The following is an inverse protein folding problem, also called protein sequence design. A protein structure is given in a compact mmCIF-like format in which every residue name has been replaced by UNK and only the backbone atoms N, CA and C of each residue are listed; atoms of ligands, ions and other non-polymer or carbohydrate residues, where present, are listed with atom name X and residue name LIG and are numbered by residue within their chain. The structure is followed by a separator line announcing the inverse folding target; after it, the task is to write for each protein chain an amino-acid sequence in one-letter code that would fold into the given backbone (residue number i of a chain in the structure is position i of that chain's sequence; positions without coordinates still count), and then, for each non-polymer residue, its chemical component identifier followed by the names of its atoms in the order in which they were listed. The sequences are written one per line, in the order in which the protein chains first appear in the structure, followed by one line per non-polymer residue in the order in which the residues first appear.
data_IF_902558957298
#
_entry.id   IF_902558957298
#
_cell.length_a   1.000
_cell.length_b   1.000
_cell.length_c   1.000
_cell.angle_alpha   90.00
_cell.angle_beta   90.00
_cell.angle_gamma   90.00
#
_symmetry.space_group_name_H-M   'P 1'
#
loop_
_entity.id
_entity.type
_entity.pdbx_description
1 polymer ?
#
# COMPACT_ATOMS: atom_id res chain seq x y z
N UNK A 1 19.97 -2.90 12.95
CA UNK A 1 18.91 -2.00 12.92
C UNK A 1 17.68 -2.35 12.12
N UNK A 2 16.53 -2.19 12.71
CA UNK A 2 15.07 -2.37 11.78
C UNK A 2 14.38 -1.42 12.04
N UNK A 3 13.73 -0.46 11.02
CA UNK A 3 12.19 -0.03 11.32
C UNK A 3 11.32 -0.15 10.39
N UNK A 4 10.13 -0.49 11.19
CA UNK A 4 8.88 -1.50 11.03
C UNK A 4 7.45 0.01 10.38
N UNK A 5 7.15 0.41 9.45
CA UNK A 5 6.01 1.40 9.43
C UNK A 5 4.83 0.60 8.83
N UNK A 6 3.78 0.70 9.58
CA UNK A 6 2.45 0.26 9.04
C UNK A 6 1.50 1.34 8.85
N UNK A 7 1.59 1.39 8.09
CA UNK A 7 -0.09 2.48 6.91
C UNK A 7 -0.84 2.39 6.52
N UNK A 8 -2.00 3.31 6.03
CA UNK A 8 -3.43 2.46 5.61
C UNK A 8 -3.40 3.77 4.35
N UNK A 9 -3.87 2.95 3.22
CA UNK A 9 -4.59 4.17 2.16
C UNK A 9 -6.04 3.83 2.23
N UNK A 10 -6.76 5.45 2.51
CA UNK A 10 -8.26 5.41 2.65
C UNK A 10 -8.41 5.90 1.49
N UNK A 11 -9.38 5.45 0.04
CA UNK A 11 -10.15 6.10 -0.62
C UNK A 11 -10.93 6.03 -0.81
N UNK A 12 -12.29 7.30 -1.01
CA UNK A 12 -13.73 7.30 -0.58
C UNK A 12 -14.26 6.24 -2.07
N UNK A 13 -15.39 5.92 -1.78
CA UNK A 13 -15.88 4.94 -2.37
C UNK A 13 -15.29 3.50 -2.65
N UNK A 14 -14.52 3.50 -1.93
CA UNK A 14 -13.20 2.04 -1.94
C UNK A 14 -13.59 1.62 -0.55
N UNK A 15 -12.30 0.59 -0.43
CA UNK A 15 -12.17 -0.03 0.95
C UNK A 15 -10.87 0.43 1.33
N UNK A 16 -10.42 0.11 2.65
CA UNK A 16 -8.67 0.63 2.82
C UNK A 16 -7.90 -0.30 2.63
N UNK A 17 -6.85 0.02 2.26
CA UNK A 17 -5.53 -1.23 1.74
C UNK A 17 -4.68 -0.60 2.66
N UNK A 18 -4.17 -1.80 3.56
CA UNK A 18 -3.12 -1.57 4.44
C UNK A 18 -2.18 -1.37 3.45
N UNK A 19 -0.46 -0.93 3.85
CA UNK A 19 0.91 -1.24 3.54
C UNK A 19 1.97 -0.98 4.51
N UNK A 20 3.02 -1.74 4.71
CA UNK A 20 3.37 -1.80 5.50
C UNK A 20 4.99 -1.98 4.85
N UNK A 21 6.02 -1.54 5.68
CA UNK A 21 7.32 -1.04 5.09
C UNK A 21 8.61 -1.46 5.96
N UNK A 22 9.05 -2.27 6.06
CA UNK A 22 10.33 -2.67 6.72
C UNK A 22 11.62 -2.62 6.30
N UNK A 23 12.27 -1.77 6.64
CA UNK A 23 13.98 -1.02 6.19
C UNK A 23 14.89 -1.89 7.02
N UNK A 24 15.95 -2.73 6.71
CA UNK A 24 16.91 -3.26 7.28
C UNK A 24 18.05 -2.71 7.18
N UNK A 25 18.97 -2.36 8.05
CA UNK A 25 20.49 -2.06 8.09
C UNK A 25 21.46 -2.80 9.10
N UNK A 26 22.66 -2.98 8.37
CA UNK A 26 23.51 -2.98 9.48
C UNK A 26 24.52 -2.02 9.36
N UNK A 27 24.88 -1.66 11.00
CA UNK A 27 25.65 -0.34 11.19
C UNK A 27 26.55 -1.04 12.27
N UNK A 28 27.92 -0.87 11.68
CA UNK A 28 28.94 -1.21 13.02
C UNK A 28 29.15 0.26 13.84
N UNK A 29 29.58 -0.41 14.66
CA UNK A 29 29.49 0.13 16.14
C UNK A 29 30.62 2.42 16.12
N UNK A 30 29.79 3.00 15.08
CA UNK A 30 30.17 4.44 15.40
C UNK A 30 29.10 5.14 15.71
N UNK A 31 29.16 6.05 16.86
CA UNK A 31 28.10 6.48 17.19
C UNK A 31 27.35 7.82 16.87
N UNK A 32 28.78 8.00 15.87
CA UNK A 32 28.76 9.27 15.30
C UNK A 32 27.62 9.52 14.44
N UNK A 33 27.59 8.13 13.42
CA UNK A 33 26.70 7.94 12.74
C UNK A 33 25.36 7.06 12.49
N UNK A 34 25.08 6.76 14.20
CA UNK A 34 23.65 6.03 14.26
C UNK A 34 22.37 7.33 14.05
N UNK A 35 22.63 8.64 14.18
CA UNK A 35 21.51 9.39 13.85
C UNK A 35 21.19 9.70 12.61
N UNK A 36 22.01 10.01 11.59
CA UNK A 36 21.96 10.21 10.13
C UNK A 36 21.32 8.81 9.81
N UNK A 37 22.01 7.37 10.31
CA UNK A 37 21.30 6.66 9.85
C UNK A 37 19.95 6.22 9.82
N UNK A 38 19.44 5.95 11.29
CA UNK A 38 17.72 6.66 11.44
C UNK A 38 16.79 7.59 9.99
N UNK A 39 17.36 8.20 10.09
CA UNK A 39 16.85 9.89 9.26
C UNK A 39 17.41 8.90 7.41
N UNK A 40 18.82 8.56 7.21
CA UNK A 40 18.17 7.67 5.82
C UNK A 40 17.25 6.63 5.68
N UNK A 41 17.13 5.70 6.81
CA UNK A 41 15.86 4.86 6.77
C UNK A 41 14.65 5.22 7.31
N UNK A 42 14.54 6.28 7.55
CA UNK A 42 13.31 6.91 7.25
C UNK A 42 13.00 7.45 6.01
N UNK A 43 13.42 8.15 5.27
CA UNK A 43 13.63 8.44 4.23
C UNK A 43 13.56 7.40 3.09
N UNK A 44 14.54 5.95 3.29
CA UNK A 44 13.93 5.17 2.48
C UNK A 44 12.69 4.40 2.38
N UNK A 45 11.91 4.49 4.06
CA UNK A 45 10.52 4.57 4.89
C UNK A 45 10.17 5.19 3.96
N UNK A 46 9.72 5.94 3.66
CA UNK A 46 8.83 6.75 2.96
C UNK A 46 9.06 6.57 1.46
N UNK A 47 10.14 6.53 1.13
CA UNK A 47 10.00 5.85 -0.68
C UNK A 47 9.51 5.27 -1.16
N UNK A 48 9.33 3.95 -0.39
CA UNK A 48 8.88 2.61 -0.15
C UNK A 48 7.49 3.02 -0.41
N UNK A 49 7.03 3.33 0.68
CA UNK A 49 5.38 3.81 0.86
C UNK A 49 5.34 4.14 -0.25
N UNK A 50 5.17 5.29 -0.61
CA UNK A 50 5.00 6.13 -2.08
C UNK A 50 5.05 4.96 -3.09
N UNK A 51 5.87 4.05 -3.18
CA UNK A 51 6.07 2.99 -4.87
C UNK A 51 4.90 2.27 -4.14
N UNK A 52 4.85 1.75 -2.87
CA UNK A 52 3.52 1.04 -2.85
C UNK A 52 2.02 1.38 -3.00
N UNK A 53 1.59 2.82 -2.95
CA UNK A 53 0.94 3.40 -3.63
C UNK A 53 0.48 3.33 -5.45
N UNK A 54 1.41 2.50 -5.66
CA UNK A 54 1.53 1.81 -7.21
C UNK A 54 0.15 0.63 -7.25
N UNK A 55 0.56 0.09 -5.94
CA UNK A 55 -0.05 -1.19 -5.68
C UNK A 55 -1.43 -1.32 -5.29
N UNK A 56 -1.48 -0.31 -4.64
CA UNK A 56 -2.91 0.20 -4.18
C UNK A 56 -4.13 0.48 -5.23
N UNK A 57 -3.18 1.28 -6.56
CA UNK A 57 -3.98 1.29 -7.58
C UNK A 57 -4.22 0.67 -8.60
N UNK A 58 -3.44 -0.13 -8.95
CA UNK A 58 -3.59 -1.54 -9.68
C UNK A 58 -4.85 -2.28 -8.86
N UNK A 59 -4.64 -2.31 -7.34
CA UNK A 59 -5.48 -3.26 -6.95
C UNK A 59 -7.29 -2.23 -6.99
N UNK A 60 -6.93 -1.14 -6.55
CA UNK A 60 -8.67 -0.42 -7.21
C UNK A 60 -8.68 -0.54 -8.29
N UNK A 61 -8.00 -0.65 -8.94
CA UNK A 61 -8.69 -0.87 -10.66
C UNK A 61 -9.41 -2.28 -10.89
N UNK A 62 -8.53 -3.71 -10.27
CA UNK A 62 -8.93 -4.84 -10.32
C UNK A 62 -10.78 -4.66 -9.97
N UNK A 63 -10.87 -4.49 -8.86
CA UNK A 63 -11.76 -4.55 -7.71
C UNK A 63 -12.85 -3.49 -8.94
N UNK A 64 -12.75 -2.61 -9.17
CA UNK A 64 -13.65 -1.91 -10.06
C UNK A 64 -13.77 -2.82 -11.58
N UNK A 65 -13.14 -3.07 -12.11
CA UNK A 65 -12.99 -4.40 -13.35
C UNK A 65 -14.45 -5.23 -12.69
N UNK A 66 -14.20 -5.89 -11.90
CA UNK A 66 -14.63 -6.93 -11.19
C UNK A 66 -16.29 -6.19 -10.86
N UNK A 67 -16.33 -5.37 -10.19
CA UNK A 67 -17.65 -4.90 -9.81
C UNK A 67 -18.52 -4.27 -11.02
N UNK A 68 -17.81 -4.13 -12.22
CA UNK A 68 -18.32 -3.82 -13.51
C UNK A 68 -18.90 -5.03 -14.33
N UNK A 69 -17.92 -5.86 -14.38
CA UNK A 69 -18.67 -7.30 -14.88
C UNK A 69 -19.79 -7.99 -13.78
N UNK A 70 -19.83 -7.79 -12.62
CA UNK A 70 -20.79 -8.21 -12.13
C UNK A 70 -22.08 -7.84 -12.00
N UNK A 71 -22.36 -6.39 -12.36
CA UNK A 71 -23.46 -5.65 -12.30
C UNK A 71 -24.42 -5.31 -13.03
N UNK A 72 -24.10 -6.44 -14.75
CA UNK A 72 -25.25 -6.42 -15.75
C UNK A 72 -25.24 -7.93 -15.46
N UNK A 73 -24.83 -8.73 -14.56
CA UNK A 73 -25.71 -10.21 -14.52
C UNK A 73 -26.84 -10.28 -13.52
N UNK A 74 -26.85 -9.15 -12.93
CA UNK A 74 -28.23 -9.06 -11.45
C UNK A 74 -28.83 -8.48 -12.39
N UNK A 75 -29.07 -7.69 -13.90
CA UNK A 75 -30.72 -7.15 -14.26
C UNK A 75 -30.88 -8.40 -15.42
N UNK A 76 -30.68 -9.64 -15.62
CA UNK A 76 -30.76 -10.23 -16.94
C UNK A 76 -31.45 -11.15 -15.65
N UNK A 77 -31.33 -11.68 -15.35
CA UNK A 77 -32.29 -12.43 -14.04
C UNK A 77 -33.75 -12.53 -14.12
N UNK A 78 -33.80 -11.07 -13.98
CA UNK A 78 -35.55 -10.50 -13.28
C UNK A 78 -36.03 -10.60 -14.86
N UNK A 79 -35.62 -11.01 -15.89
CA UNK A 79 -36.64 -10.92 -17.45
C UNK A 79 -37.22 -11.88 -17.67
N UNK A 80 -37.71 -12.80 -17.56
CA UNK A 80 -38.53 -13.73 -18.49
C UNK A 80 -39.54 -14.27 -17.20
N UNK A 81 -40.84 -14.96 -18.39
CA UNK A 81 -41.83 -14.18 -18.70
C UNK A 81 -43.16 -14.11 -17.24
#
# INVERSE_FOLDING_TARGET
MIIWVQAQVFMPNKNYYPIDVNVYRILFDNPLTADFLYQKMRQQAAQQLVHKLLSVHTDGKANHALANTLLPQRMVVSAKP
#
